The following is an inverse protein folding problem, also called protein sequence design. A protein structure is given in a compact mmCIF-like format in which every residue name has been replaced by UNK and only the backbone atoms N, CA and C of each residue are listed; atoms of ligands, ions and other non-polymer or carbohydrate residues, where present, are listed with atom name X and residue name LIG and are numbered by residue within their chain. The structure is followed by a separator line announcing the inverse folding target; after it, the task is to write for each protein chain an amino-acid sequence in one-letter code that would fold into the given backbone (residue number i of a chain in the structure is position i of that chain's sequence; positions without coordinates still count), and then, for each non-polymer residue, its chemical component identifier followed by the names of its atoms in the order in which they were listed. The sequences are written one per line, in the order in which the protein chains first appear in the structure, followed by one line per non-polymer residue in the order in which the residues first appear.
data_IF_914449155410
#
_entry.id   IF_914449155410
#
_cell.length_a   1.000
_cell.length_b   1.000
_cell.length_c   1.000
_cell.angle_alpha   90.00
_cell.angle_beta   90.00
_cell.angle_gamma   90.00
#
_symmetry.space_group_name_H-M   'P 1'
#
loop_
_entity.id
_entity.type
_entity.pdbx_description
1 polymer ?
#
# COMPACT_ATOMS: atom_id res chain seq x y z
N UNK A 1 -12.44 6.87 -4.56
CA UNK A 1 -11.65 6.44 -3.80
C UNK A 1 -10.17 6.49 -4.83
N UNK A 2 -9.17 6.99 -4.24
CA UNK A 2 -7.85 6.92 -5.27
C UNK A 2 -6.79 5.71 -4.64
N UNK A 3 -5.89 4.99 -5.15
CA UNK A 3 -5.35 4.06 -4.57
C UNK A 3 -3.67 4.49 -5.35
N UNK A 4 -2.75 4.55 -4.23
CA UNK A 4 -1.29 4.80 -5.09
C UNK A 4 -0.43 3.90 -4.26
N UNK A 5 0.55 3.51 -4.89
CA UNK A 5 1.01 2.27 -4.74
C UNK A 5 2.91 3.17 -5.00
N UNK A 6 3.73 2.95 -3.94
CA UNK A 6 5.25 3.29 -4.18
C UNK A 6 5.44 2.22 -3.72
N UNK A 7 7.44 1.89 -3.96
CA UNK A 7 8.05 0.98 -3.81
C UNK A 7 9.31 1.80 -3.37
N UNK A 8 10.09 1.49 -2.00
CA UNK A 8 11.48 1.54 -1.64
C UNK A 8 12.04 0.36 -1.48
N UNK A 9 12.57 0.03 -2.66
CA UNK A 9 13.10 -1.31 -3.05
C UNK A 9 15.04 -1.26 -2.86
N UNK A 10 15.98 -1.64 -2.19
CA UNK A 10 17.31 -1.97 -2.09
C UNK A 10 17.98 -1.59 -3.66
N UNK A 11 18.69 -1.24 -3.86
CA UNK A 11 19.43 -1.16 -5.55
C UNK A 11 19.56 -2.32 -5.72
N UNK A 12 19.92 -3.19 -4.79
CA UNK A 12 20.90 -5.07 -5.00
C UNK A 12 19.32 -5.78 -5.98
N UNK A 13 18.07 -4.55 -5.73
CA UNK A 13 17.00 -5.69 -6.39
C UNK A 13 17.09 -5.39 -7.55
N UNK A 14 17.08 -6.22 -8.60
CA UNK A 14 17.18 -6.16 -10.22
C UNK A 14 15.98 -5.20 -10.47
N UNK A 15 16.64 -4.29 -11.45
CA UNK A 15 15.59 -3.24 -12.02
C UNK A 15 14.45 -3.58 -12.35
N UNK A 16 14.01 -5.58 -13.44
CA UNK A 16 13.16 -5.80 -13.45
C UNK A 16 12.41 -5.84 -12.59
N UNK A 17 12.50 -6.19 -11.17
CA UNK A 17 11.84 -6.81 -10.45
C UNK A 17 10.93 -5.22 -9.81
N UNK A 18 11.89 -4.53 -9.48
CA UNK A 18 11.01 -3.45 -9.29
C UNK A 18 9.81 -2.78 -10.51
N UNK A 19 10.53 -2.51 -11.84
CA UNK A 19 9.29 -2.62 -12.74
C UNK A 19 7.80 -3.74 -12.63
N UNK A 20 7.89 -4.55 -12.42
CA UNK A 20 7.21 -5.76 -12.12
C UNK A 20 5.87 -5.28 -10.39
N UNK A 21 7.20 -5.39 -9.65
CA UNK A 21 6.51 -3.72 -8.58
C UNK A 21 5.50 -3.18 -8.58
N UNK A 22 5.40 -2.03 -9.68
CA UNK A 22 5.15 -0.85 -10.31
C UNK A 22 3.82 -1.28 -10.46
N UNK A 23 3.80 -2.21 -11.87
CA UNK A 23 2.48 -2.72 -12.64
C UNK A 23 2.03 -3.47 -11.76
N UNK A 24 2.21 -4.06 -10.56
CA UNK A 24 1.17 -5.03 -9.75
C UNK A 24 0.20 -3.51 -8.95
N UNK A 25 1.37 -2.94 -8.77
CA UNK A 25 0.49 -1.79 -7.91
C UNK A 25 -0.63 -1.06 -9.31
N UNK A 26 -0.06 -0.67 -9.97
CA UNK A 26 -0.88 -0.32 -11.18
C UNK A 26 -2.32 -1.14 -12.15
N UNK A 27 -2.12 -2.36 -11.61
CA UNK A 27 -2.96 -3.31 -11.47
C UNK A 27 -4.05 -3.43 -10.38
N UNK A 28 -3.74 -3.04 -9.45
CA UNK A 28 -4.42 -3.48 -7.87
C UNK A 28 -5.09 -2.12 -7.93
N UNK A 29 -4.79 -0.94 -8.45
CA UNK A 29 -5.01 0.41 -8.34
C UNK A 29 -6.69 0.57 -9.40
N UNK A 30 -6.36 0.47 -10.60
CA UNK A 30 -7.49 -0.20 -11.39
C UNK A 30 -8.63 -1.34 -10.86
N UNK A 31 -8.36 -1.95 -10.18
CA UNK A 31 -8.97 -3.16 -10.22
C UNK A 31 -9.60 -2.61 -8.53
N UNK A 32 -8.80 -2.36 -7.10
CA UNK A 32 -10.01 -1.39 -6.74
C UNK A 32 -10.69 -0.20 -6.89
N UNK A 33 -10.42 0.44 -7.67
CA UNK A 33 -10.75 1.70 -8.09
C UNK A 33 -12.48 1.32 -8.52
N UNK A 34 -12.62 0.56 -9.06
CA UNK A 34 -13.67 -0.43 -9.97
C UNK A 34 -14.39 -0.98 -8.24
N UNK A 35 -13.65 -1.70 -7.14
CA UNK A 35 -14.57 -2.56 -6.61
C UNK A 35 -14.70 -2.12 -5.07
N UNK A 36 -14.30 -1.10 -4.87
CA UNK A 36 -14.19 -0.97 -3.51
C UNK A 36 -13.83 1.00 -3.21
N UNK A 37 -15.07 1.04 -2.50
CA UNK A 37 -15.11 2.61 -2.08
C UNK A 37 -15.25 2.78 -0.40
N UNK A 38 -14.74 3.92 0.30
CA UNK A 38 -15.51 4.19 1.53
C UNK A 38 -15.06 5.94 1.41
N UNK A 39 -16.01 6.11 2.79
CA UNK A 39 -16.50 7.54 2.82
C UNK A 39 -15.42 8.12 4.00
N UNK A 40 -14.46 7.45 4.37
CA UNK A 40 -13.58 7.83 5.19
C UNK A 40 -12.53 7.94 5.05
N UNK A 41 -11.80 7.28 3.97
CA UNK A 41 -10.67 7.03 2.89
C UNK A 41 -10.91 7.41 1.50
N UNK A 42 -10.24 8.77 1.70
CA UNK A 42 -10.59 9.22 0.00
C UNK A 42 -9.35 8.65 -0.68
N UNK A 43 -8.22 8.64 -0.15
CA UNK A 43 -6.73 7.94 -0.93
C UNK A 43 -6.24 6.92 0.48
N UNK A 44 -5.78 5.77 -1.03
CA UNK A 44 -4.73 4.57 0.07
C UNK A 44 -3.37 4.39 -0.50
N UNK A 45 -2.81 5.12 0.37
CA UNK A 45 -0.88 5.09 0.05
C UNK A 45 -0.81 3.71 0.38
N UNK A 46 0.06 3.11 -0.65
CA UNK A 46 0.69 1.63 0.28
C UNK A 46 2.25 2.41 -0.48
N UNK A 47 3.18 2.00 0.68
CA UNK A 47 4.15 1.90 0.19
C UNK A 47 4.89 0.58 0.85
N UNK A 48 5.31 -0.53 -0.71
CA UNK A 48 6.18 -1.17 -0.30
C UNK A 48 7.82 -0.90 0.15
N UNK A 49 7.99 -2.11 0.87
CA UNK A 49 9.12 -1.55 1.40
C UNK A 49 10.28 -2.34 1.39
N UNK A 50 11.29 -3.08 0.65
CA UNK A 50 12.34 -3.97 0.83
C UNK A 50 13.61 -3.71 0.65
N UNK A 51 14.41 -3.61 1.94
CA UNK A 51 15.53 -3.47 2.42
C UNK A 51 16.70 -4.40 2.63
N UNK A 52 17.92 -4.39 2.09
CA UNK A 52 18.64 -5.54 2.36
C UNK A 52 18.89 -5.63 3.92
N UNK A 53 19.35 -6.59 4.67
CA UNK A 53 19.61 -7.23 5.42
C UNK A 53 20.59 -5.81 6.82
N UNK A 54 21.25 -5.77 5.87
CA UNK A 54 22.30 -4.79 6.35
C UNK A 54 21.49 -3.48 6.85
N UNK A 55 20.16 -2.91 6.23
CA UNK A 55 19.69 -2.06 6.57
C UNK A 55 18.35 -1.75 7.66
N UNK A 56 18.21 -3.67 7.73
CA UNK A 56 17.30 -4.07 8.60
C UNK A 56 16.64 -3.45 9.74
N UNK A 57 17.89 -3.66 10.40
CA UNK A 57 17.78 -3.47 11.55
C UNK A 57 18.18 -1.84 12.14
N UNK A 58 17.95 -1.11 11.41
CA UNK A 58 18.24 0.71 11.70
C UNK A 58 16.62 1.21 11.40
N UNK A 59 15.74 0.66 11.24
CA UNK A 59 14.69 1.27 10.70
C UNK A 59 13.57 0.38 11.27
N UNK A 60 12.51 0.48 11.96
CA UNK A 60 11.33 0.16 12.12
C UNK A 60 10.30 0.63 11.22
N UNK A 61 9.47 -0.26 10.18
CA UNK A 61 8.33 0.51 9.73
C UNK A 61 7.62 1.33 10.26
N UNK A 62 7.43 2.72 9.82
CA UNK A 62 6.64 3.66 10.57
C UNK A 62 4.88 2.57 10.42
N UNK A 63 4.12 2.75 11.43
CA UNK A 63 2.73 2.23 11.87
C UNK A 63 1.84 2.87 10.99
N UNK A 64 0.74 2.03 10.81
CA UNK A 64 -0.72 2.66 9.75
C UNK A 64 -0.99 4.30 10.22
N UNK A 65 -0.96 4.83 9.13
CA UNK A 65 -1.37 6.81 9.80
C UNK A 65 -2.32 6.88 8.92
N UNK A 66 -3.81 7.42 9.33
CA UNK A 66 -4.32 8.40 8.92
C UNK A 66 -4.58 9.47 8.90
N UNK A 67 -4.56 10.29 8.09
CA UNK A 67 -4.52 11.42 7.83
C UNK A 67 -5.90 11.94 7.55
N UNK A 68 -6.42 12.66 8.84
CA UNK A 68 -8.07 13.60 8.65
C UNK A 68 -8.26 15.11 7.93
N UNK A 69 -9.50 15.30 7.08
CA UNK A 69 -9.18 16.14 6.21
C UNK A 69 -9.17 16.74 6.50
N UNK A 70 -8.09 18.04 5.85
CA UNK A 70 -7.51 19.80 6.55
C UNK A 70 -7.94 20.69 5.60
N UNK A 71 -8.44 21.73 6.02
CA UNK A 71 -8.71 22.83 5.50
C UNK A 71 -7.16 23.51 5.33
N UNK A 72 -6.87 23.95 4.57
CA UNK A 72 -5.48 25.32 5.00
C UNK A 72 -6.31 26.32 4.79
N UNK A 73 -6.19 27.18 5.47
CA UNK A 73 -6.09 28.74 5.45
C UNK A 73 -4.96 29.41 4.60
N UNK A 74 -4.98 29.90 3.61
CA UNK A 74 -3.86 29.98 2.27
C UNK A 74 -3.47 31.86 3.64
N UNK A 75 -1.81 32.05 3.61
CA UNK A 75 -1.07 32.80 4.38
C UNK A 75 -2.02 34.27 4.32
N UNK A 76 -2.94 34.23 3.67
CA UNK A 76 -3.54 35.48 3.24
C UNK A 76 -5.43 35.28 3.50
N UNK A 77 -5.78 34.73 4.05
CA UNK A 77 -6.73 34.35 4.10
C UNK A 77 -8.44 34.31 2.85
N UNK A 78 -7.43 34.04 1.45
CA UNK A 78 -7.79 34.04 0.26
C UNK A 78 -8.75 32.71 0.24
N UNK A 79 -10.07 32.97 -0.07
CA UNK A 79 -11.37 31.69 -0.06
C UNK A 79 -10.77 30.78 -1.19
N UNK A 80 -10.34 29.35 -1.25
CA UNK A 80 -9.61 28.94 -2.04
C UNK A 80 -8.73 27.54 -1.40
N UNK A 81 -9.66 26.94 -0.15
CA UNK A 81 -8.41 26.18 0.73
C UNK A 81 -8.12 24.71 -0.13
N UNK A 82 -7.16 24.53 -0.15
CA UNK A 82 -6.40 23.01 -0.56
C UNK A 82 -6.92 22.29 0.42
N UNK A 83 -7.82 21.42 0.54
CA UNK A 83 -8.44 20.01 1.06
C UNK A 83 -7.50 19.10 1.04
N UNK A 84 -6.83 18.84 2.17
CA UNK A 84 -5.97 17.15 2.09
C UNK A 84 -7.01 16.20 2.45
N UNK A 85 -7.09 15.45 1.61
CA UNK A 85 -8.50 14.79 1.31
C UNK A 85 -7.79 13.52 2.19
N UNK A 86 -8.73 12.80 2.88
CA UNK A 86 -8.92 11.69 3.93
C UNK A 86 -8.11 10.21 3.44
N UNK A 87 -6.78 10.46 4.41
CA UNK A 87 -5.48 9.88 3.52
C UNK A 87 -5.05 8.66 4.24
N UNK A 88 -5.44 7.39 4.35
CA UNK A 88 -4.53 5.85 4.83
C UNK A 88 -3.27 5.66 4.34
N UNK A 89 -2.36 5.72 4.91
CA UNK A 89 -1.19 5.41 4.47
C UNK A 89 -0.47 4.52 5.09
N UNK A 90 -0.09 3.44 4.54
CA UNK A 90 0.78 2.32 4.77
C UNK A 90 1.65 1.98 4.28
N UNK A 91 2.99 0.89 5.39
CA UNK A 91 4.05 0.40 5.13
C UNK A 91 4.13 -0.80 5.06
N UNK A 92 3.92 -1.41 3.59
CA UNK A 92 4.27 -3.38 3.75
C UNK A 92 5.62 -3.64 3.64
N UNK A 93 5.85 -4.35 4.60
CA UNK A 93 7.57 -5.22 4.43
C UNK A 93 7.22 -6.00 3.37
N UNK A 94 8.10 -6.10 2.84
CA UNK A 94 8.51 -7.69 1.66
C UNK A 94 9.93 -8.24 1.69
N UNK A 95 10.04 -9.33 2.15
CA UNK A 95 11.07 -9.98 2.71
C UNK A 95 12.31 -9.98 1.55
N UNK A 96 13.59 -9.29 1.63
CA UNK A 96 14.27 -8.92 0.76
C UNK A 96 14.95 -10.34 0.54
N UNK A 97 15.28 -11.56 1.04
CA UNK A 97 15.71 -12.74 0.64
C UNK A 97 14.52 -13.44 -0.61
N UNK A 98 13.48 -13.88 -0.52
CA UNK A 98 12.34 -13.99 -1.24
C UNK A 98 11.95 -13.47 -2.08
N UNK A 99 12.38 -11.79 -2.47
CA UNK A 99 12.17 -10.82 -3.73
C UNK A 99 13.49 -10.89 -4.46
N UNK A 100 14.77 -10.92 -3.62
CA UNK A 100 15.90 -11.32 -4.70
C UNK A 100 16.22 -12.90 -5.39
N UNK A 101 15.62 -13.70 -4.97
CA UNK A 101 15.69 -15.07 -5.08
C UNK A 101 14.83 -15.41 -6.33
N UNK A 102 13.02 -14.78 -6.20
CA UNK A 102 12.20 -15.06 -6.62
C UNK A 102 12.78 -15.06 -8.74
N UNK A 103 12.42 -15.94 -9.68
CA UNK A 103 12.22 -15.95 -10.68
C UNK A 103 11.52 -14.09 -11.37
N UNK A 104 12.01 -13.90 -12.16
CA UNK A 104 11.37 -12.62 -13.12
C UNK A 104 10.03 -12.96 -13.86
N UNK A 105 8.82 -12.52 -13.02
CA UNK A 105 7.57 -12.76 -13.97
C UNK A 105 6.68 -13.05 -12.91
N UNK A 106 6.04 -13.90 -12.88
CA UNK A 106 5.02 -14.61 -11.77
C UNK A 106 5.39 -14.69 -10.28
N UNK A 107 6.58 -15.09 -10.03
CA UNK A 107 7.15 -15.28 -8.66
C UNK A 107 7.25 -14.30 -8.07
N UNK A 108 7.98 -13.27 -8.85
CA UNK A 108 8.26 -11.65 -7.97
C UNK A 108 6.71 -11.35 -8.07
N UNK A 109 5.71 -11.54 -8.50
CA UNK A 109 4.05 -11.18 -8.20
C UNK A 109 3.40 -11.66 -6.76
N UNK A 110 4.24 -12.81 -6.92
CA UNK A 110 3.41 -13.85 -6.04
C UNK A 110 4.37 -13.52 -4.33
N UNK A 111 5.31 -13.06 -4.51
CA UNK A 111 6.24 -12.35 -3.32
C UNK A 111 5.59 -11.17 -2.71
N UNK A 112 5.40 -10.27 -3.93
CA UNK A 112 4.74 -8.98 -3.35
C UNK A 112 3.69 -9.02 -2.92
N UNK A 113 2.65 -9.62 -3.61
CA UNK A 113 1.18 -10.25 -2.77
C UNK A 113 0.92 -10.82 -1.69
N UNK A 114 2.00 -11.86 -1.54
CA UNK A 114 1.37 -12.74 -0.48
C UNK A 114 2.21 -11.28 0.96
N UNK A 115 3.21 -10.52 0.89
CA UNK A 115 3.26 -9.42 2.00
C UNK A 115 2.25 -8.65 1.95
N UNK A 116 1.73 -7.81 0.94
CA UNK A 116 0.46 -7.43 0.92
C UNK A 116 -0.70 -7.88 1.70
N UNK A 117 -1.02 -9.56 1.68
CA UNK A 117 -1.74 -9.79 2.51
C UNK A 117 -1.50 -10.06 3.67
N UNK A 118 -0.46 -11.10 3.98
CA UNK A 118 -0.10 -11.06 5.08
C UNK A 118 0.17 -9.68 6.40
N UNK A 119 0.51 -8.38 5.62
CA UNK A 119 -0.10 -7.17 6.44
C UNK A 119 -1.72 -6.95 6.44
N UNK A 120 -2.04 -6.70 5.43
CA UNK A 120 -3.61 -6.69 5.68
C UNK A 120 -3.95 -7.65 6.79
N UNK A 121 -3.93 -8.94 6.67
CA UNK A 121 -4.56 -9.54 8.01
C UNK A 121 -4.24 -9.30 9.32
N UNK A 122 -2.88 -8.70 9.41
CA UNK A 122 -2.12 -8.19 11.06
C UNK A 122 -1.82 -7.15 10.78
N UNK A 123 -2.02 -5.96 10.51
CA UNK A 123 -2.25 -4.96 10.72
C UNK A 123 -3.13 -3.99 11.95
N UNK A 124 -2.89 -3.28 12.85
CA UNK A 124 -3.63 -2.72 13.67
C UNK A 124 -4.30 -0.94 12.75
N UNK A 125 -5.50 -1.38 12.06
CA UNK A 125 -6.06 -0.17 11.56
C UNK A 125 -5.82 1.68 12.93
N UNK A 126 -5.52 2.57 12.64
CA UNK A 126 -5.73 3.63 13.27
C UNK A 126 -7.37 3.66 14.18
N UNK A 127 -6.89 4.21 15.37
CA UNK A 127 -8.04 3.98 15.97
C UNK A 127 -9.56 4.89 15.50
N UNK A 128 -9.37 6.20 14.75
CA UNK A 128 -10.65 6.40 13.89
C UNK A 128 -10.90 5.46 12.91
N UNK A 129 -10.36 4.41 12.73
CA UNK A 129 -11.21 3.76 11.17
C UNK A 129 -11.37 2.27 11.51
N UNK A 130 -10.69 2.22 13.02
CA UNK A 130 -11.48 0.96 13.44
C UNK A 130 -13.27 0.40 13.42
N UNK A 131 -14.36 1.45 13.55
CA UNK A 131 -14.91 0.70 13.41
C UNK A 131 -15.70 1.45 12.32
N UNK A 132 -15.16 2.07 11.57
CA UNK A 132 -15.88 2.71 10.33
C UNK A 132 -15.69 2.64 8.80
N UNK A 133 -14.23 2.32 9.34
CA UNK A 133 -13.52 1.33 7.52
C UNK A 133 -13.81 -0.08 7.84
N UNK A 134 -14.80 -0.30 6.41
CA UNK A 134 -14.82 -2.22 6.70
C UNK A 134 -13.32 -2.72 6.07
N UNK A 135 -12.68 -2.74 7.16
CA UNK A 135 -11.59 -3.59 6.88
C UNK A 135 -11.66 -5.15 5.96
N UNK A 136 -12.41 -5.65 6.86
CA UNK A 136 -13.07 -7.26 6.04
C UNK A 136 -13.20 -7.19 4.90
N UNK A 137 -14.33 -6.02 4.36
CA UNK A 137 -14.60 -6.27 2.79
C UNK A 137 -13.46 -5.62 2.40
N UNK A 138 -12.44 -4.83 2.94
CA UNK A 138 -11.52 -4.05 1.38
C UNK A 138 -10.55 -5.30 1.56
N UNK A 139 -9.80 -5.92 2.37
CA UNK A 139 -8.82 -7.30 3.00
C UNK A 139 -9.88 -8.36 2.20
N UNK A 140 -10.80 -8.65 1.91
CA UNK A 140 -11.28 -9.43 0.79
C UNK A 140 -11.70 -9.01 -0.69
N UNK A 141 -11.45 -8.24 -0.71
CA UNK A 141 -11.84 -7.47 -2.20
C UNK A 141 -10.36 -7.49 -2.85
N UNK A 142 -9.10 -7.48 -2.14
CA UNK A 142 -7.65 -7.21 -2.32
C UNK A 142 -7.40 -8.86 -2.79
N UNK A 143 -7.68 -9.84 -1.71
CA UNK A 143 -7.54 -11.21 -1.87
C UNK A 143 -8.28 -11.41 -3.32
N UNK A 144 -9.57 -11.43 -3.21
CA UNK A 144 -10.57 -11.96 -4.36
C UNK A 144 -9.67 -11.22 -5.84
N UNK A 145 -9.46 -10.25 -5.97
CA UNK A 145 -8.23 -9.25 -6.73
C UNK A 145 -6.83 -10.85 -7.12
N UNK A 146 -6.44 -10.66 -6.13
CA UNK A 146 -5.08 -11.39 -6.52
C UNK A 146 -5.42 -12.74 -7.00
N UNK A 147 -5.87 -13.99 -5.98
CA UNK A 147 -6.68 -14.59 -6.53
C UNK A 147 -7.24 -14.95 -7.84
N UNK A 148 -7.75 -14.11 -8.21
CA UNK A 148 -8.58 -14.30 -9.26
C UNK A 148 -7.37 -13.93 -10.89
N UNK A 149 -6.01 -13.22 -10.02
CA UNK A 149 -4.96 -13.23 -11.18
C UNK A 149 -3.96 -14.43 -11.04
N UNK A 150 -4.42 -15.59 -9.97
CA UNK A 150 -3.30 -16.66 -9.45
C UNK A 150 -2.04 -16.07 -8.71
N UNK A 151 -2.01 -14.75 -7.77
CA UNK A 151 -1.22 -14.60 -7.13
C UNK A 151 -1.14 -15.18 -5.65
N UNK A 152 -2.05 -15.71 -5.26
CA UNK A 152 -2.20 -16.12 -3.38
C UNK A 152 -2.47 -17.42 -3.82
#
# INVERSE_FOLDING_TARGET
MKFQFAFDISREIAYAKCSLARNLGKMLNEKLQEKFCSEMVDMFFIIFVCKSPIFHDFEKLPRPKYYAEKEWKGKDNIPGTKVWKKRLQLFVEIDFQALYEAELGQETFKVIAKALMSYLETMTYPVVLRKTFDRKAFEQCVRDILTGHGLL
#
